data_IF_218467349106
#
_entry.id   IF_218467349106
#
_cell.length_a   1.000
_cell.length_b   1.000
_cell.length_c   1.000
_cell.angle_alpha   90.00
_cell.angle_beta   90.00
_cell.angle_gamma   90.00
#
_symmetry.space_group_name_H-M   'P 1'
#
loop_
_entity.id
_entity.type
_entity.pdbx_description
1 polymer ?
#
# COMPACT_ATOMS: atom_id res chain seq x y z
N UNK A 1 0.09 -1.13 5.27
CA UNK A 1 0.16 -1.29 3.71
C UNK A 1 1.08 -2.65 3.52
N UNK A 2 0.21 -3.41 2.57
CA UNK A 2 1.07 -4.63 2.04
C UNK A 2 0.72 -4.42 1.02
N UNK A 3 2.31 -4.84 0.28
CA UNK A 3 2.84 -4.97 -0.98
C UNK A 3 2.73 -6.53 -1.64
N UNK A 4 2.30 -6.84 -2.73
CA UNK A 4 2.06 -8.19 -2.59
C UNK A 4 2.61 -8.38 -4.63
N UNK A 5 2.81 -9.73 -4.66
CA UNK A 5 2.95 -10.14 -6.48
C UNK A 5 1.55 -10.34 -6.60
N UNK A 6 1.13 -10.79 -7.97
CA UNK A 6 0.35 -10.81 -8.65
C UNK A 6 -0.30 -12.30 -8.05
N UNK A 7 0.52 -13.09 -7.42
CA UNK A 7 -0.05 -14.53 -7.04
C UNK A 7 0.04 -14.19 -5.61
N UNK A 8 -0.16 -13.15 -5.14
CA UNK A 8 -0.95 -13.27 -3.43
C UNK A 8 0.47 -12.68 -2.26
N UNK A 9 1.49 -13.27 -2.88
CA UNK A 9 2.61 -13.21 -1.70
C UNK A 9 3.31 -11.74 -1.17
N UNK A 10 2.78 -11.44 0.05
CA UNK A 10 3.29 -10.49 0.63
C UNK A 10 5.06 -10.92 0.70
N UNK A 11 5.59 -9.23 -0.25
CA UNK A 11 6.96 -8.82 -0.60
C UNK A 11 7.10 -7.90 0.79
N UNK A 12 6.28 -6.85 1.03
CA UNK A 12 6.62 -5.23 2.36
C UNK A 12 5.21 -5.43 2.58
N UNK A 13 5.15 -5.00 4.61
CA UNK A 13 4.43 -4.30 4.66
C UNK A 13 4.78 -3.44 5.29
N UNK A 14 4.38 -2.06 4.99
CA UNK A 14 4.51 -1.03 5.57
C UNK A 14 3.89 -0.58 6.58
N UNK A 15 4.20 0.15 7.84
CA UNK A 15 3.62 0.14 8.89
C UNK A 15 3.13 2.26 9.17
N UNK A 16 2.24 2.11 10.36
CA UNK A 16 1.76 3.42 9.96
C UNK A 16 2.76 4.25 10.47
N UNK A 17 4.40 3.45 11.31
CA UNK A 17 5.64 4.25 11.94
C UNK A 17 6.17 5.08 10.73
N UNK A 18 5.80 4.59 9.43
CA UNK A 18 6.77 4.61 8.20
C UNK A 18 6.34 5.31 7.51
N UNK A 19 4.81 5.71 7.46
CA UNK A 19 4.00 6.78 6.16
C UNK A 19 4.27 7.67 7.05
N UNK A 20 4.48 8.62 8.30
CA UNK A 20 4.95 9.72 8.43
C UNK A 20 3.10 10.32 9.42
N UNK A 21 3.34 11.05 9.61
CA UNK A 21 2.31 11.87 10.25
C UNK A 21 1.14 11.91 9.22
N UNK A 22 -0.19 10.89 9.73
CA UNK A 22 -1.12 10.77 8.90
C UNK A 22 -2.59 12.03 9.65
N UNK A 23 -3.00 12.39 8.69
CA UNK A 23 -4.48 13.55 9.39
C UNK A 23 -5.31 12.54 8.75
N UNK A 24 -7.27 13.57 9.11
CA UNK A 24 -8.09 12.73 8.68
C UNK A 24 -8.36 13.43 6.80
N UNK A 25 -9.37 12.72 5.67
CA UNK A 25 -8.74 13.28 4.57
C UNK A 25 -7.75 12.72 3.40
N UNK A 26 -7.48 12.87 2.83
CA UNK A 26 -6.39 12.80 1.54
C UNK A 26 -4.80 13.58 2.13
N UNK A 27 -4.27 11.83 2.09
CA UNK A 27 -2.65 12.20 2.43
C UNK A 27 -1.62 11.55 1.71
N UNK A 28 -0.79 12.41 1.57
CA UNK A 28 0.30 12.13 0.67
C UNK A 28 1.49 12.20 2.15
N UNK A 29 2.01 10.45 2.13
CA UNK A 29 2.91 10.20 2.69
C UNK A 29 4.02 10.52 2.40
N UNK A 30 5.09 10.85 2.94
CA UNK A 30 6.27 10.86 2.88
C UNK A 30 6.83 9.67 2.64
N UNK A 31 7.14 8.68 2.87
CA UNK A 31 7.28 7.25 2.64
C UNK A 31 6.89 7.25 0.89
N UNK A 32 7.93 6.44 0.10
CA UNK A 32 7.74 5.86 -1.33
C UNK A 32 8.46 4.40 -1.20
N UNK A 33 8.13 3.37 -1.50
CA UNK A 33 8.55 2.48 -1.77
C UNK A 33 9.16 2.03 -2.95
N UNK A 34 10.46 1.46 -2.48
CA UNK A 34 12.09 1.49 -3.65
C UNK A 34 11.82 0.63 -4.31
N UNK A 35 10.75 -0.84 -3.91
CA UNK A 35 11.33 -1.58 -5.07
C UNK A 35 12.00 -2.93 -4.14
N UNK A 36 11.51 -2.87 -3.29
CA UNK A 36 12.71 -3.20 -2.02
C UNK A 36 11.80 -4.80 -1.52
N UNK A 37 12.04 -5.78 -1.05
CA UNK A 37 11.11 -6.71 0.29
C UNK A 37 11.56 -6.20 1.32
N UNK A 38 10.77 -6.34 2.20
CA UNK A 38 11.15 -6.77 4.08
C UNK A 38 12.95 -6.95 4.35
N UNK A 39 13.84 -7.51 3.83
CA UNK A 39 14.88 -7.98 3.93
C UNK A 39 15.97 -7.13 3.53
N UNK A 40 15.68 -6.27 2.43
CA UNK A 40 16.21 -5.27 1.26
C UNK A 40 16.46 -6.10 -0.17
N UNK A 41 16.31 -6.88 -0.22
CA UNK A 41 16.61 -8.00 -1.61
C UNK A 41 15.37 -6.80 -2.47
N UNK A 42 16.13 -6.48 -3.57
CA UNK A 42 15.49 -5.93 -4.92
C UNK A 42 14.98 -6.88 -5.62
N UNK A 43 13.78 -6.43 -6.06
CA UNK A 43 12.61 -7.25 -6.69
C UNK A 43 12.54 -7.02 -8.22
N UNK A 44 12.23 -8.09 -8.78
CA UNK A 44 11.88 -8.29 -10.40
C UNK A 44 11.07 -6.75 -10.82
N UNK A 45 10.82 -6.62 -12.09
CA UNK A 45 10.27 -5.09 -12.75
C UNK A 45 8.95 -6.10 -13.13
N UNK A 46 8.18 -5.37 -12.88
CA UNK A 46 6.34 -6.02 -12.99
C UNK A 46 5.49 -5.35 -12.28
N UNK A 47 4.64 -6.34 -12.39
CA UNK A 47 2.98 -5.60 -11.77
C UNK A 47 3.58 -5.97 -10.20
N UNK A 48 3.14 -5.42 -8.85
CA UNK A 48 2.69 -5.59 -7.94
C UNK A 48 1.28 -5.03 -6.69
N UNK A 49 0.68 -5.77 -6.73
CA UNK A 49 -0.87 -5.19 -6.01
C UNK A 49 -0.16 -4.84 -4.28
N UNK A 50 -1.13 -3.79 -3.86
CA UNK A 50 -1.01 -3.16 -2.86
C UNK A 50 -2.76 -3.07 -1.86
N UNK A 51 -2.41 -3.19 -0.74
CA UNK A 51 -3.98 -2.99 0.08
C UNK A 51 -3.49 -2.29 0.66
N UNK A 52 -4.41 -1.42 1.77
CA UNK A 52 -4.65 -0.69 2.99
C UNK A 52 -5.18 -1.86 3.87
N UNK A 53 -4.88 -2.05 5.13
CA UNK A 53 -5.69 -1.96 6.18
C UNK A 53 -5.67 -1.41 6.79
N UNK A 54 -6.60 -0.77 7.18
CA UNK A 54 -7.13 0.31 8.65
C UNK A 54 -7.68 0.03 9.11
N UNK A 55 -7.91 0.14 10.65
CA UNK A 55 -8.22 -0.10 12.16
C UNK A 55 -8.34 1.02 12.70
N UNK A 56 -9.21 1.59 13.43
CA UNK A 56 -10.02 2.04 14.49
C UNK A 56 -10.42 1.46 15.29
N UNK A 57 -9.73 1.30 16.72
CA UNK A 57 -10.39 1.40 18.07
C UNK A 57 -11.01 -0.10 17.90
N UNK A 58 -10.21 -1.57 17.04
CA UNK A 58 -10.88 -2.50 16.51
C UNK A 58 -12.19 -2.70 15.95
N UNK A 59 -12.36 -1.94 14.74
CA UNK A 59 -13.40 -1.82 13.93
C UNK A 59 -12.54 -1.45 12.27
N UNK A 60 -12.62 -1.84 11.27
CA UNK A 60 -12.10 -1.60 9.95
C UNK A 60 -13.00 -0.23 9.87
N UNK A 61 -12.11 0.52 9.11
CA UNK A 61 -12.40 1.62 8.35
C UNK A 61 -12.89 1.20 7.26
N UNK A 62 -14.02 1.65 7.08
CA UNK A 62 -14.62 1.31 5.02
C UNK A 62 -13.87 2.80 4.34
N UNK A 63 -13.38 2.40 3.10
CA UNK A 63 -13.28 3.19 1.82
C UNK A 63 -14.07 4.34 1.67
N UNK A 64 -13.68 5.77 2.21
CA UNK A 64 -14.62 5.98 1.69
C UNK A 64 -14.71 6.63 0.44
N UNK A 65 -15.65 7.36 -0.51
CA UNK A 65 -15.99 6.94 -2.06
C UNK A 65 -15.11 8.85 -2.40
N UNK A 66 -13.72 8.55 -2.57
CA UNK A 66 -13.21 9.74 -2.99
C UNK A 66 -12.61 10.10 -4.23
N UNK A 67 -11.74 10.84 -4.93
CA UNK A 67 -11.30 10.40 -6.40
C UNK A 67 -10.68 9.71 -6.24
N UNK A 68 -9.64 9.82 -5.36
CA UNK A 68 -8.29 8.92 -5.20
C UNK A 68 -9.59 6.96 -5.33
N UNK A 69 -9.82 6.88 -5.05
CA UNK A 69 -11.45 5.32 -4.59
C UNK A 69 -11.20 4.72 -6.37
N UNK A 70 -11.25 5.66 -7.24
CA UNK A 70 -10.81 5.27 -8.52
C UNK A 70 -9.38 5.02 -8.82
N UNK A 71 -8.57 4.19 -8.05
CA UNK A 71 -7.61 3.42 -8.09
C UNK A 71 -7.31 2.69 -7.57
N UNK A 72 -8.07 2.20 -6.98
CA UNK A 72 -8.50 0.98 -5.84
C UNK A 72 -9.64 0.26 -6.76
N UNK A 73 -9.35 -1.34 -7.11
CA UNK A 73 -10.29 -1.89 -7.18
C UNK A 73 -10.27 -3.18 -6.69
N UNK A 74 -11.54 -3.65 -6.11
CA UNK A 74 -12.03 -4.42 -4.93
C UNK A 74 -10.88 -4.51 -3.47
N UNK A 75 -10.70 -3.04 -3.01
CA UNK A 75 -9.83 -3.12 -2.16
C UNK A 75 -8.14 -2.80 -2.09
N UNK A 76 -8.11 -3.60 -3.70
CA UNK A 76 -6.63 -3.44 -4.15
C UNK A 76 -6.18 -2.14 -5.23
N UNK A 77 -4.94 -1.51 -5.04
CA UNK A 77 -4.37 -0.36 -6.21
C UNK A 77 -3.29 -1.97 -6.68
N UNK A 78 -2.90 -0.98 -8.00
CA UNK A 78 -1.68 -2.21 -8.80
C UNK A 78 -0.99 -0.57 -8.56
N UNK A 79 0.38 -1.10 -8.61
CA UNK A 79 1.71 -0.73 -8.93
C UNK A 79 2.55 -1.23 -10.07
N UNK A 80 3.26 -0.68 -11.55
CA UNK A 80 4.38 -1.65 -11.77
C UNK A 80 5.78 -0.84 -11.17
N UNK A 81 6.39 -1.72 -10.88
CA UNK A 81 8.34 -1.16 -10.87
C UNK A 81 8.57 -1.38 -12.66
N UNK A 82 9.37 -0.30 -12.34
CA UNK A 82 9.78 -0.01 -13.34
C UNK A 82 11.01 0.80 -13.49
N UNK A 83 12.54 -0.29 -13.95
CA UNK A 83 14.06 0.18 -13.69
C UNK A 83 14.61 0.07 -15.17
#
# INVERSE_FOLDING_TARGET
IQIMTITGKVVREIDMSELGPLRIGRNITQYAWDGTDTYGDRLANGVYLYRIITNINGESIELNPTSASRFFHREMGKMYLLR
#
